data_IF_358950733399
#
_entry.id   IF_358950733399
#
_cell.length_a   1.000
_cell.length_b   1.000
_cell.length_c   1.000
_cell.angle_alpha   90.00
_cell.angle_beta   90.00
_cell.angle_gamma   90.00
#
_symmetry.space_group_name_H-M   'P 1'
#
loop_
_entity.id
_entity.type
_entity.pdbx_description
1 polymer ?
#
# COMPACT_ATOMS: atom_id res chain seq x y z
N UNK A 1 -24.93 -29.05 -9.26
CA UNK A 1 -25.76 -27.91 -9.17
C UNK A 1 -26.34 -27.50 -8.09
N UNK A 2 -25.50 -26.35 -7.39
CA UNK A 2 -26.43 -25.63 -6.09
C UNK A 2 -26.76 -24.84 -6.69
N UNK A 3 -27.82 -24.10 -6.49
CA UNK A 3 -28.02 -22.49 -6.46
C UNK A 3 -27.35 -21.51 -6.09
N UNK A 4 -26.59 -20.93 -5.90
CA UNK A 4 -26.59 -19.60 -5.55
C UNK A 4 -27.43 -18.82 -5.16
N UNK A 5 -27.95 -18.74 -3.93
CA UNK A 5 -28.95 -17.84 -3.58
C UNK A 5 -28.53 -15.85 -4.06
N UNK A 6 -29.24 -15.46 -4.51
CA UNK A 6 -28.84 -14.23 -5.13
C UNK A 6 -28.87 -13.37 -3.47
N UNK A 7 -28.22 -12.66 -3.19
CA UNK A 7 -27.86 -11.69 -2.13
C UNK A 7 -28.68 -10.66 -2.31
N UNK A 8 -29.67 -10.79 -1.68
CA UNK A 8 -30.54 -9.14 -1.43
C UNK A 8 -29.56 -8.20 -1.34
N UNK A 9 -29.80 -6.87 -2.14
CA UNK A 9 -29.16 -5.92 -2.16
C UNK A 9 -29.28 -5.09 -0.91
N UNK A 10 -28.07 -5.30 0.02
CA UNK A 10 -28.13 -4.88 1.64
C UNK A 10 -28.42 -3.27 1.11
N UNK A 11 -29.37 -3.00 1.82
CA UNK A 11 -30.14 -1.71 2.23
C UNK A 11 -28.73 -0.94 3.03
N UNK A 12 -27.73 -0.22 2.53
CA UNK A 12 -27.12 0.32 2.94
C UNK A 12 -27.62 1.76 3.64
N UNK A 13 -27.15 1.61 5.12
CA UNK A 13 -27.72 2.73 5.93
C UNK A 13 -27.09 3.98 5.47
N UNK A 14 -27.61 4.96 4.94
CA UNK A 14 -27.28 6.38 4.64
C UNK A 14 -26.56 7.34 5.40
N UNK A 15 -26.51 6.76 6.85
CA UNK A 15 -26.26 7.32 7.81
C UNK A 15 -25.18 6.79 8.86
N UNK A 16 -24.16 5.10 7.74
CA UNK A 16 -23.24 4.44 8.37
C UNK A 16 -22.01 5.71 8.52
N UNK A 17 -21.60 6.42 7.40
CA UNK A 17 -20.71 7.73 7.82
C UNK A 17 -20.48 8.31 8.89
N UNK A 18 -21.92 8.87 9.22
CA UNK A 18 -21.93 9.38 10.67
C UNK A 18 -22.69 8.48 11.82
N UNK A 19 -21.96 7.41 11.71
CA UNK A 19 -21.99 6.55 13.20
C UNK A 19 -21.47 6.99 14.25
N UNK A 20 -21.88 7.37 15.20
CA UNK A 20 -21.42 8.06 16.86
C UNK A 20 -20.93 9.56 16.42
N UNK A 21 -22.18 10.29 15.85
CA UNK A 21 -22.17 11.75 15.67
C UNK A 21 -22.47 12.47 16.68
N UNK A 22 -21.83 13.13 17.31
CA UNK A 22 -22.02 14.15 18.55
C UNK A 22 -22.31 15.38 18.24
N UNK A 23 -22.60 15.46 17.41
CA UNK A 23 -22.66 16.99 16.89
C UNK A 23 -24.88 17.22 17.01
N UNK A 24 -25.52 17.91 16.25
CA UNK A 24 -26.49 17.68 16.68
C UNK A 24 -27.47 18.73 15.17
N UNK A 25 -28.70 17.80 15.45
CA UNK A 25 -29.35 17.87 13.47
C UNK A 25 -30.60 18.58 13.90
N UNK A 26 -30.58 20.28 13.73
CA UNK A 26 -31.57 20.94 13.52
C UNK A 26 -32.95 20.76 12.77
N UNK A 27 -33.87 20.81 12.71
CA UNK A 27 -34.85 21.09 11.58
C UNK A 27 -34.52 21.89 10.05
N UNK A 28 -33.39 23.06 10.51
CA UNK A 28 -33.00 24.11 9.22
C UNK A 28 -31.12 24.31 9.53
N UNK A 29 -30.42 23.70 8.51
CA UNK A 29 -28.90 23.93 8.98
C UNK A 29 -28.40 24.62 9.71
N UNK A 30 -28.93 26.39 9.95
CA UNK A 30 -28.55 27.33 10.45
C UNK A 30 -29.09 27.07 12.48
N UNK A 31 -29.54 25.77 12.58
CA UNK A 31 -29.59 25.29 13.63
C UNK A 31 -29.25 24.07 13.89
N UNK A 32 -28.54 23.52 13.01
CA UNK A 32 -27.51 22.42 13.11
C UNK A 32 -26.39 22.81 13.55
N UNK A 33 -25.11 21.56 14.35
CA UNK A 33 -24.45 21.82 15.11
C UNK A 33 -23.46 20.91 14.22
N UNK A 34 -22.71 20.90 13.54
CA UNK A 34 -21.99 19.64 12.92
C UNK A 34 -20.69 19.03 13.95
N UNK A 35 -20.53 17.64 13.98
CA UNK A 35 -19.37 17.36 14.69
C UNK A 35 -18.44 16.24 13.91
N UNK A 36 -17.39 16.26 13.61
CA UNK A 36 -16.34 15.80 12.93
C UNK A 36 -15.34 15.23 13.82
N UNK A 37 -14.78 13.68 13.69
CA UNK A 37 -14.06 12.78 14.44
C UNK A 37 -12.39 13.50 14.64
N UNK A 38 -12.09 13.72 15.57
CA UNK A 38 -10.79 13.76 15.81
C UNK A 38 -10.31 13.54 15.14
N UNK A 39 -9.35 14.23 14.21
CA UNK A 39 -8.15 13.61 13.32
C UNK A 39 -6.66 12.88 14.10
N UNK A 40 -6.99 11.24 13.54
CA UNK A 40 -5.46 11.17 14.59
C UNK A 40 -4.28 11.91 13.90
N UNK A 41 -3.88 12.41 14.77
CA UNK A 41 -2.11 12.87 14.21
C UNK A 41 -0.70 11.84 14.40
N UNK A 42 0.14 12.28 13.77
CA UNK A 42 1.15 11.67 14.00
C UNK A 42 1.99 12.26 16.11
N UNK A 43 2.54 10.99 16.37
CA UNK A 43 2.86 11.44 17.56
C UNK A 43 4.35 12.79 17.28
N UNK A 44 4.43 13.60 18.20
CA UNK A 44 5.37 14.77 18.07
C UNK A 44 6.54 14.43 17.93
N UNK A 45 8.10 14.78 17.10
CA UNK A 45 8.93 14.47 16.51
C UNK A 45 8.63 12.89 15.67
N UNK A 46 7.90 12.57 15.02
CA UNK A 46 7.58 11.57 13.79
C UNK A 46 8.03 12.02 12.61
N UNK A 47 9.33 11.15 12.09
CA UNK A 47 9.74 11.43 10.81
C UNK A 47 8.65 10.79 10.09
N UNK A 48 9.82 11.74 8.72
CA UNK A 48 9.21 11.22 7.17
C UNK A 48 9.52 9.94 6.76
N UNK A 49 8.65 9.43 6.47
CA UNK A 49 9.39 7.64 6.08
C UNK A 49 9.29 7.57 4.62
N UNK A 50 10.44 8.11 3.89
CA UNK A 50 10.41 7.64 2.14
C UNK A 50 11.22 6.51 1.68
N UNK A 51 10.35 5.56 0.74
CA UNK A 51 10.99 4.11 -0.07
C UNK A 51 10.96 4.99 -1.09
N UNK A 52 12.42 4.94 -2.17
CA UNK A 52 12.13 4.73 -3.08
C UNK A 52 12.67 3.29 -3.60
N UNK A 53 12.06 2.74 -4.65
CA UNK A 53 12.62 1.67 -5.12
C UNK A 53 12.67 1.69 -6.57
N UNK A 54 13.53 1.01 -7.08
CA UNK A 54 14.04 1.03 -8.50
C UNK A 54 13.62 -0.07 -9.08
N UNK A 55 12.93 0.08 -10.73
CA UNK A 55 12.67 -1.35 -11.16
C UNK A 55 13.35 -1.66 -12.45
N UNK A 56 14.14 -3.22 -11.94
CA UNK A 56 15.01 -3.79 -12.75
C UNK A 56 16.71 -2.97 -12.66
N UNK A 57 16.90 -2.26 -11.43
CA UNK A 57 18.43 -1.76 -11.04
C UNK A 57 19.28 -2.68 -10.79
N UNK A 58 19.81 -2.97 -11.52
CA UNK A 58 20.93 -4.13 -11.28
C UNK A 58 21.82 -3.66 -10.22
N UNK A 59 22.88 -4.93 -9.29
CA UNK A 59 23.27 -4.46 -8.12
C UNK A 59 24.11 -3.63 -8.65
N UNK A 60 24.68 -4.17 -9.45
CA UNK A 60 26.97 -3.17 -9.90
C UNK A 60 25.89 -2.14 -10.55
N UNK A 61 25.05 -1.44 -11.05
CA UNK A 61 24.55 -0.40 -11.56
C UNK A 61 24.78 0.55 -11.21
N UNK A 62 24.82 1.02 -9.69
CA UNK A 62 25.51 2.24 -8.65
C UNK A 62 26.91 2.01 -8.52
N UNK A 63 27.69 3.65 -8.67
CA UNK A 63 28.72 4.14 -8.56
C UNK A 63 29.33 3.44 -7.24
N UNK A 64 28.85 3.62 -6.03
CA UNK A 64 28.55 3.06 -4.78
C UNK A 64 28.83 1.67 -4.77
N UNK A 65 28.69 0.71 -5.56
CA UNK A 65 28.74 -0.82 -5.87
C UNK A 65 29.76 -0.89 -6.79
N UNK A 66 30.49 0.40 -7.67
CA UNK A 66 30.98 -0.88 -8.62
C UNK A 66 30.91 0.17 -10.08
N UNK A 67 30.14 0.46 -10.41
CA UNK A 67 29.24 0.66 -11.33
C UNK A 67 30.36 1.81 -12.62
N UNK A 68 30.28 1.87 -13.50
CA UNK A 68 30.30 2.95 -14.14
C UNK A 68 29.67 4.02 -15.15
N UNK A 69 28.56 3.85 -14.28
CA UNK A 69 27.50 4.72 -14.61
C UNK A 69 27.40 5.78 -13.48
N UNK A 70 27.42 6.91 -14.00
CA UNK A 70 27.37 8.27 -13.23
C UNK A 70 26.38 8.36 -12.42
N UNK A 71 26.29 7.71 -11.26
CA UNK A 71 25.01 8.14 -9.97
C UNK A 71 25.53 8.83 -8.92
N UNK A 72 25.91 10.41 -9.21
CA UNK A 72 26.19 10.99 -8.27
C UNK A 72 25.43 11.11 -6.63
N UNK A 73 24.13 11.20 -6.91
CA UNK A 73 23.59 11.42 -6.32
C UNK A 73 23.06 9.96 -4.75
N UNK A 74 23.00 9.31 -5.81
CA UNK A 74 22.51 7.96 -4.66
C UNK A 74 23.92 7.47 -4.43
N UNK A 75 25.27 7.83 -4.90
CA UNK A 75 26.19 7.66 -4.31
C UNK A 75 26.50 8.77 -2.66
N UNK A 76 26.36 9.71 -3.38
CA UNK A 76 25.95 10.77 -1.94
C UNK A 76 25.00 10.50 -0.94
N UNK A 77 24.05 9.61 -1.18
CA UNK A 77 23.11 8.99 -0.01
C UNK A 77 24.02 7.66 -0.01
N UNK A 78 24.44 7.15 0.17
CA UNK A 78 25.22 5.90 0.38
C UNK A 78 26.32 6.60 1.09
N UNK A 79 27.15 6.96 0.94
CA UNK A 79 27.74 7.46 1.63
C UNK A 79 27.55 8.64 3.31
N UNK A 80 26.58 8.99 3.31
CA UNK A 80 25.86 9.55 4.46
C UNK A 80 25.02 8.67 4.87
N UNK A 81 24.88 7.41 4.55
CA UNK A 81 23.78 6.11 5.37
C UNK A 81 24.31 4.99 5.81
N UNK A 82 23.77 4.22 5.12
CA UNK A 82 24.22 2.26 5.42
C UNK A 82 23.92 2.27 3.73
N UNK A 83 24.93 1.30 3.57
CA UNK A 83 24.87 0.17 2.73
C UNK A 83 24.69 -0.88 3.14
N UNK A 84 24.45 -2.24 1.88
CA UNK A 84 24.22 -3.14 2.11
C UNK A 84 24.67 -4.44 0.95
N UNK A 85 25.59 -5.61 1.16
CA UNK A 85 25.46 -6.05 0.72
C UNK A 85 25.07 -7.36 0.20
N UNK A 86 24.28 -7.86 0.99
CA UNK A 86 23.37 -8.98 1.36
C UNK A 86 21.78 -8.58 1.31
N UNK A 87 21.43 -7.81 0.74
CA UNK A 87 19.76 -7.72 0.38
C UNK A 87 19.19 -8.36 -0.39
N UNK A 88 18.18 -8.59 -0.06
CA UNK A 88 17.29 -10.15 -1.04
C UNK A 88 15.70 -9.44 -1.26
N UNK A 89 15.08 -9.38 -2.20
CA UNK A 89 13.94 -9.78 -3.10
C UNK A 89 13.88 -10.65 -3.34
N UNK A 90 12.29 -10.87 -4.09
CA UNK A 90 12.06 -11.78 -4.78
C UNK A 90 11.87 -11.36 -6.10
N UNK A 91 12.03 -12.38 -7.07
CA UNK A 91 12.87 -12.77 -8.34
C UNK A 91 12.11 -11.87 -9.71
N UNK A 92 10.47 -11.56 -8.85
CA UNK A 92 9.54 -10.52 -9.67
C UNK A 92 9.44 -9.15 -8.99
N UNK A 93 8.91 -8.18 -9.79
CA UNK A 93 8.60 -7.17 -9.39
C UNK A 93 7.51 -6.90 -8.49
N UNK A 94 6.11 -7.68 -9.24
CA UNK A 94 4.89 -7.85 -8.29
C UNK A 94 5.49 -8.41 -6.65
N UNK A 95 5.64 -9.73 -6.62
CA UNK A 95 6.26 -10.57 -5.35
C UNK A 95 7.06 -9.59 -4.69
N UNK A 96 7.79 -8.96 -5.33
CA UNK A 96 8.90 -8.10 -4.39
C UNK A 96 7.90 -6.59 -3.45
N UNK A 97 7.06 -6.27 -4.50
CA UNK A 97 6.73 -4.97 -4.29
C UNK A 97 5.59 -5.31 -2.43
N UNK A 98 4.47 -6.65 -2.93
CA UNK A 98 3.81 -7.41 -2.29
C UNK A 98 4.27 -7.16 -0.59
N UNK A 99 5.62 -7.96 -1.05
CA UNK A 99 6.68 -8.09 0.67
C UNK A 99 6.54 -6.85 1.33
N UNK A 100 7.45 -6.02 0.05
CA UNK A 100 7.93 -4.44 0.67
C UNK A 100 6.51 -4.02 1.20
N UNK A 101 5.49 -3.83 0.91
CA UNK A 101 4.50 -3.11 1.54
C UNK A 101 3.76 -4.00 2.14
N UNK A 102 3.61 -5.29 2.90
CA UNK A 102 2.55 -6.29 3.58
C UNK A 102 3.62 -6.63 4.86
N UNK A 103 4.90 -6.79 4.79
CA UNK A 103 6.21 -7.02 5.41
C UNK A 103 5.76 -9.02 5.34
N UNK A 104 4.78 -9.65 5.01
CA UNK A 104 4.63 -10.74 4.62
C UNK A 104 5.41 -11.57 3.26
N UNK A 105 5.68 -12.88 3.06
CA UNK A 105 5.86 -13.36 2.32
C UNK A 105 4.69 -13.23 0.65
N UNK A 106 5.55 -13.44 0.13
CA UNK A 106 4.82 -12.60 -1.57
C UNK A 106 3.31 -13.96 -1.63
N UNK A 107 3.71 -15.32 -1.46
CA UNK A 107 2.66 -15.88 -1.84
C UNK A 107 1.37 -15.88 -0.57
N UNK A 108 1.92 -15.33 1.01
CA UNK A 108 0.97 -15.25 1.93
C UNK A 108 0.21 -13.47 1.60
N UNK A 109 0.95 -12.78 0.77
CA UNK A 109 0.40 -11.34 0.70
C UNK A 109 -0.58 -12.30 -0.76
N UNK A 110 -1.12 -13.07 -1.47
CA UNK A 110 -1.73 -12.87 -2.72
C UNK A 110 -0.81 -13.43 -3.72
N UNK A 111 -0.04 -12.85 -3.96
CA UNK A 111 1.70 -12.56 -5.04
C UNK A 111 2.27 -13.66 -5.06
N UNK A 112 2.15 -14.85 -5.70
CA UNK A 112 3.05 -15.73 -5.92
C UNK A 112 4.07 -15.77 -7.66
N UNK A 113 3.02 -14.68 -8.71
CA UNK A 113 3.84 -14.92 -9.45
C UNK A 113 3.41 -13.21 -10.23
N UNK A 114 3.77 -12.36 -11.07
CA UNK A 114 3.06 -11.06 -11.82
C UNK A 114 1.59 -11.05 -11.74
N UNK A 115 1.71 -10.10 -11.41
CA UNK A 115 0.47 -9.35 -11.59
C UNK A 115 -0.61 -9.54 -12.94
N UNK A 116 0.34 -9.65 -14.23
CA UNK A 116 -0.64 -9.55 -15.22
C UNK A 116 -0.61 -11.77 -15.50
N UNK A 117 -0.57 -12.24 -15.15
CA UNK A 117 0.05 -14.01 -15.04
C UNK A 117 -1.01 -14.54 -14.04
N UNK A 118 -2.45 -13.99 -14.09
CA UNK A 118 -3.46 -14.65 -13.70
C UNK A 118 -3.96 -15.75 -14.17
N UNK A 119 -3.61 -16.99 -13.62
CA UNK A 119 -4.19 -18.16 -14.66
C UNK A 119 -5.90 -18.85 -14.51
N UNK A 120 -6.58 -17.84 -13.44
CA UNK A 120 -8.35 -17.99 -13.19
C UNK A 120 -8.13 -18.97 -12.33
N UNK A 121 -7.38 -19.86 -10.94
CA UNK A 121 -7.45 -20.51 -10.34
C UNK A 121 -7.56 -19.86 -9.17
N UNK A 122 -8.44 -20.15 -8.04
CA UNK A 122 -8.38 -19.90 -6.54
C UNK A 122 -7.35 -19.84 -5.92
N UNK A 123 -6.80 -18.42 -5.25
CA UNK A 123 -5.80 -18.65 -4.57
C UNK A 123 -4.47 -17.75 -5.57
N UNK A 124 -4.42 -17.76 -7.00
CA UNK A 124 -3.69 -17.57 -8.15
C UNK A 124 -3.89 -16.25 -8.41
N UNK A 125 -4.58 -15.37 -7.76
CA UNK A 125 -5.70 -14.38 -8.77
C UNK A 125 -4.37 -13.31 -9.01
N UNK A 126 -3.42 -13.22 -8.17
CA UNK A 126 -2.11 -12.37 -8.05
C UNK A 126 -2.69 -10.76 -7.52
N UNK A 127 -3.25 -10.93 -6.48
CA UNK A 127 -3.58 -9.45 -6.30
C UNK A 127 -2.74 -9.37 -4.58
N UNK A 128 -3.20 -8.45 -4.29
CA UNK A 128 -3.04 -8.21 -2.70
C UNK A 128 -3.94 -9.10 -1.73
N UNK A 129 -4.23 -9.52 -1.02
CA UNK A 129 -5.64 -10.16 -0.28
C UNK A 129 -6.25 -9.35 0.55
N UNK A 130 -7.29 -9.11 0.99
CA UNK A 130 -7.96 -8.29 1.23
C UNK A 130 -7.67 -8.19 3.02
N UNK A 131 -6.71 -9.04 3.49
CA UNK A 131 -6.11 -9.06 4.64
C UNK A 131 -4.60 -8.82 5.15
N UNK A 132 -4.20 -8.66 3.56
CA UNK A 132 -2.76 -8.54 4.02
C UNK A 132 -2.88 -6.88 4.07
N UNK A 133 -2.53 -6.41 5.30
CA UNK A 133 -2.39 -4.63 5.04
C UNK A 133 -1.08 -4.34 5.15
N UNK A 134 -1.27 -3.33 4.68
CA UNK A 134 0.10 -2.78 4.02
C UNK A 134 0.65 -1.57 4.94
N UNK A 135 1.85 -1.40 4.89
CA UNK A 135 2.55 -0.14 5.71
C UNK A 135 2.12 1.05 5.59
N UNK A 136 1.40 1.28 4.37
CA UNK A 136 0.50 3.05 4.01
C UNK A 136 -0.69 2.80 5.13
N UNK A 137 -1.23 1.84 5.14
CA UNK A 137 -3.06 1.65 6.01
C UNK A 137 -2.19 1.74 7.65
N UNK A 138 -1.34 0.59 8.33
CA UNK A 138 -0.37 1.08 9.27
C UNK A 138 -0.03 2.47 9.53
N UNK A 139 0.15 3.35 8.92
CA UNK A 139 1.19 4.82 8.55
C UNK A 139 -0.35 5.65 8.70
N UNK A 140 -1.24 5.59 7.96
CA UNK A 140 -2.45 6.10 8.07
C UNK A 140 -3.37 5.76 9.63
N UNK A 141 -3.21 4.64 10.07
CA UNK A 141 -4.10 4.83 10.99
C UNK A 141 -3.06 5.29 12.18
N UNK A 142 -2.08 5.29 12.22
CA UNK A 142 -0.90 6.24 12.88
C UNK A 142 -1.17 7.60 13.00
N UNK A 143 -1.82 8.33 11.84
CA UNK A 143 -1.65 9.61 11.64
C UNK A 143 -1.12 9.92 10.30
N UNK A 144 -0.27 9.48 9.82
CA UNK A 144 0.82 10.20 8.71
C UNK A 144 -0.31 10.62 7.23
N UNK A 145 0.40 11.20 7.01
CA UNK A 145 -0.23 11.31 5.77
C UNK A 145 0.95 10.16 4.59
N UNK A 146 -0.23 9.87 4.04
CA UNK A 146 0.37 8.76 3.02
C UNK A 146 0.55 8.76 1.55
N UNK A 147 1.41 9.08 0.72
CA UNK A 147 1.40 8.83 -0.91
C UNK A 147 2.18 8.38 -1.37
N UNK A 148 2.03 7.80 -2.63
CA UNK A 148 2.90 7.14 -3.93
C UNK A 148 2.66 7.69 -5.20
N UNK A 149 3.99 7.36 -5.69
CA UNK A 149 4.37 8.30 -6.81
C UNK A 149 4.87 6.95 -8.16
N UNK A 150 4.37 6.47 -9.19
CA UNK A 150 5.27 5.34 -9.70
C UNK A 150 4.44 3.71 -10.07
N UNK A 151 4.95 3.40 -10.32
CA UNK A 151 4.30 1.93 -10.64
C UNK A 151 3.91 0.98 -9.29
N UNK A 152 2.48 0.79 -9.75
CA UNK A 152 1.93 0.15 -8.20
C UNK A 152 2.04 -1.45 -8.72
N UNK A 153 1.68 -2.15 -9.86
CA UNK A 153 1.50 -3.72 -10.08
C UNK A 153 1.49 -4.47 -9.28
N UNK A 154 0.55 -4.52 -8.38
CA UNK A 154 -0.26 -5.35 -7.32
C UNK A 154 -1.94 -5.26 -8.19
N UNK A 155 -1.62 -4.99 -8.75
CA UNK A 155 -3.83 -5.31 -9.42
C UNK A 155 -4.10 -5.78 -10.66
N UNK A 156 -4.66 -6.68 -10.85
CA UNK A 156 -4.69 -7.19 -12.13
C UNK A 156 -4.79 -6.56 -13.19
N UNK A 157 -4.27 -6.97 -14.71
CA UNK A 157 -4.78 -6.01 -15.67
C UNK A 157 -5.99 -6.02 -16.14
N UNK A 158 -6.98 -7.20 -15.84
CA UNK A 158 -8.47 -7.02 -16.30
C UNK A 158 -9.10 -6.01 -15.42
N UNK A 159 -8.77 -5.38 -14.20
CA UNK A 159 -9.01 -4.55 -14.05
C UNK A 159 -8.56 -3.41 -14.05
N UNK A 160 -7.90 -2.95 -15.05
CA UNK A 160 -7.61 -1.36 -15.97
C UNK A 160 -8.57 -1.39 -17.39
#
# INVERSE_FOLDING_TARGET
MAASGARSPETVDPTAPYAGFEGTVGKIFSTSEPHWPEPVIPPSGAPNVIVMMADDLGYSDLGCYGSEIDTPELDRLAAEGLRYTDFHVNPMCSPTRASLLTGLNSHMAGMAQVAHSDPGFPGYSHELRDNAVTISETFRDAGWATFMLGKWHLTKEAHL
#
